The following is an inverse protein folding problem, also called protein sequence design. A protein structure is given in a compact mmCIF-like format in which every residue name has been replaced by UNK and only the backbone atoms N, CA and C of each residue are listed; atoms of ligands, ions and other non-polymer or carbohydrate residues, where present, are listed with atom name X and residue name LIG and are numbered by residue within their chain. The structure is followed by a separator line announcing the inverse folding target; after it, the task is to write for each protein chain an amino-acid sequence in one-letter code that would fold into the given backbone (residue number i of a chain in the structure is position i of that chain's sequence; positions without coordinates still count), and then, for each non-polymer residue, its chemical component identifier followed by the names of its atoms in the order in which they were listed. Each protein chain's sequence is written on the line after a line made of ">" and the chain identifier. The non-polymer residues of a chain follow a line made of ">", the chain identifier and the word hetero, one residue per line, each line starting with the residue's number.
data_IF_163534666334
#
_entry.id   IF_163534666334
#
_cell.length_a   1.000
_cell.length_b   1.000
_cell.length_c   1.000
_cell.angle_alpha   90.00
_cell.angle_beta   90.00
_cell.angle_gamma   90.00
#
_symmetry.space_group_name_H-M   'P 1'
#
loop_
_entity.id
_entity.type
_entity.pdbx_description
1 polymer ?
#
# COMPACT_ATOMS: atom_id res chain seq x y z
N UNK A 1 51.71 13.14 25.93
CA UNK A 1 50.52 13.39 25.20
C UNK A 1 49.08 13.16 26.26
N UNK A 2 48.39 14.08 26.25
CA UNK A 2 46.63 14.06 27.70
C UNK A 2 46.27 13.04 26.77
N UNK A 3 45.58 12.10 27.39
CA UNK A 3 44.77 11.33 26.75
C UNK A 3 43.59 12.09 26.52
N UNK A 4 42.75 12.82 25.71
CA UNK A 4 41.52 13.84 25.42
C UNK A 4 40.55 12.83 25.72
N UNK A 5 40.28 11.63 25.22
CA UNK A 5 39.23 10.19 25.69
C UNK A 5 39.32 9.74 26.68
N UNK A 6 38.94 9.63 27.66
CA UNK A 6 38.85 8.97 28.88
C UNK A 6 38.12 8.00 28.61
N UNK A 7 38.28 6.79 29.51
CA UNK A 7 36.98 5.95 29.80
C UNK A 7 35.39 6.17 30.03
N UNK A 8 35.09 7.08 31.14
CA UNK A 8 34.27 7.91 31.56
C UNK A 8 33.71 8.92 30.66
N UNK A 9 34.50 9.65 29.74
CA UNK A 9 33.97 10.21 28.94
C UNK A 9 33.42 9.93 27.79
N UNK A 10 34.53 8.63 27.01
CA UNK A 10 33.84 8.03 26.30
C UNK A 10 31.95 7.33 26.36
N UNK A 11 32.08 6.82 27.72
CA UNK A 11 30.86 6.38 28.18
C UNK A 11 29.48 7.33 28.26
N UNK A 12 30.05 8.57 28.41
CA UNK A 12 29.38 9.65 28.51
C UNK A 12 28.69 10.21 27.60
N UNK A 13 29.68 9.93 26.63
CA UNK A 13 29.27 10.60 25.03
C UNK A 13 28.34 9.39 24.66
N UNK A 14 28.44 8.37 24.74
CA UNK A 14 27.81 7.06 24.46
C UNK A 14 26.56 6.92 24.33
N UNK A 15 26.55 6.99 25.84
CA UNK A 15 25.04 6.87 26.85
C UNK A 15 24.45 8.13 26.36
N UNK A 16 24.85 9.05 26.69
CA UNK A 16 24.05 10.62 26.09
C UNK A 16 23.61 11.17 25.04
N UNK A 17 24.99 9.91 23.79
CA UNK A 17 24.42 10.67 22.70
C UNK A 17 23.20 9.41 22.41
N UNK A 18 23.54 8.37 22.44
CA UNK A 18 22.07 6.93 22.44
C UNK A 18 21.19 7.30 22.57
N UNK A 19 20.73 8.24 24.35
CA UNK A 19 19.54 8.66 24.57
C UNK A 19 19.05 9.48 23.69
N UNK A 20 19.85 10.53 23.65
CA UNK A 20 19.63 11.76 22.94
C UNK A 20 18.54 11.48 21.27
N UNK A 21 19.25 10.23 20.91
CA UNK A 21 18.84 9.95 19.26
C UNK A 21 18.05 8.72 19.43
N UNK A 22 17.54 7.89 20.70
CA UNK A 22 16.23 7.65 20.85
C UNK A 22 15.07 8.15 21.08
N UNK A 23 15.31 9.49 22.16
CA UNK A 23 14.18 10.47 22.32
C UNK A 23 14.01 11.19 20.63
N UNK A 24 15.03 11.58 19.98
CA UNK A 24 14.36 12.15 18.56
C UNK A 24 13.98 10.64 17.82
N UNK A 25 14.12 9.81 17.74
CA UNK A 25 13.58 8.43 16.76
C UNK A 25 11.89 8.73 17.64
N UNK A 26 12.02 8.57 18.94
CA UNK A 26 10.58 8.30 19.47
C UNK A 26 9.88 9.12 18.94
N UNK A 27 9.92 10.80 19.35
CA UNK A 27 9.92 11.75 19.27
C UNK A 27 8.88 11.86 17.55
N UNK A 28 9.84 11.00 16.27
CA UNK A 28 9.58 11.37 15.19
C UNK A 28 8.79 10.57 14.59
N UNK A 29 9.14 9.48 15.11
CA UNK A 29 8.34 7.89 15.31
C UNK A 29 6.22 8.62 15.65
N UNK A 30 6.52 9.12 16.57
CA UNK A 30 5.25 9.59 16.97
C UNK A 30 4.18 10.73 16.29
N UNK A 31 5.31 11.63 16.05
CA UNK A 31 5.11 13.21 15.05
C UNK A 31 4.63 12.34 13.99
N UNK A 32 4.94 11.47 13.43
CA UNK A 32 4.88 10.53 11.89
C UNK A 32 3.27 9.74 11.62
N UNK A 33 3.62 8.68 12.86
CA UNK A 33 2.24 7.84 13.01
C UNK A 33 0.99 8.81 13.77
N UNK A 34 0.78 9.94 14.26
CA UNK A 34 0.21 11.26 14.03
C UNK A 34 -0.48 11.54 13.18
N UNK A 35 0.78 12.13 12.38
CA UNK A 35 0.34 12.31 10.64
C UNK A 35 -0.70 11.64 9.86
N UNK A 36 -0.25 10.68 10.08
CA UNK A 36 -0.35 9.62 8.88
C UNK A 36 -1.91 9.27 9.38
N UNK A 37 -2.22 8.70 10.60
CA UNK A 37 -3.37 8.62 10.92
C UNK A 37 -4.40 9.34 11.10
N UNK A 38 -3.89 10.76 11.12
CA UNK A 38 -5.25 11.84 11.21
C UNK A 38 -5.34 12.18 9.39
N UNK A 39 -4.16 11.79 8.48
CA UNK A 39 -4.81 12.98 7.24
C UNK A 39 -4.70 11.53 6.21
N UNK A 40 -4.48 10.15 6.37
CA UNK A 40 -4.80 9.44 5.53
C UNK A 40 -5.43 8.46 5.65
N UNK A 41 -6.92 8.71 6.17
CA UNK A 41 -8.00 8.53 6.07
C UNK A 41 -9.30 8.19 4.77
N UNK A 42 -10.14 7.43 5.51
CA UNK A 42 -11.10 6.83 4.26
C UNK A 42 -12.58 6.58 4.92
N UNK A 43 -12.87 7.49 4.13
CA UNK A 43 -14.43 7.24 3.89
C UNK A 43 -15.53 6.09 4.55
N UNK A 44 -15.10 4.89 4.09
CA UNK A 44 -14.90 3.42 3.81
C UNK A 44 -14.56 3.01 5.03
N UNK A 45 -15.92 2.63 5.37
CA UNK A 45 -15.52 1.84 6.84
C UNK A 45 -14.69 0.16 6.46
N UNK A 46 -13.71 -0.43 7.34
CA UNK A 46 -13.03 -1.78 7.14
C UNK A 46 -13.83 -3.19 7.14
N UNK A 47 -14.42 -3.58 6.72
CA UNK A 47 -15.68 -4.51 6.58
C UNK A 47 -15.20 -5.89 6.18
N UNK A 48 -15.47 -6.99 6.62
CA UNK A 48 -14.75 -8.34 6.12
C UNK A 48 -14.53 -8.63 4.95
N UNK A 49 -15.43 -8.15 4.07
CA UNK A 49 -14.91 -8.67 2.89
C UNK A 49 -13.49 -7.61 1.89
N UNK A 50 -13.49 -6.11 2.98
CA UNK A 50 -12.35 -5.44 2.55
C UNK A 50 -11.05 -6.12 3.39
N UNK A 51 -11.10 -6.81 4.33
CA UNK A 51 -10.37 -7.39 5.02
C UNK A 51 -10.07 -9.12 4.50
N UNK A 52 -10.98 -9.90 3.54
CA UNK A 52 -10.81 -10.40 2.49
C UNK A 52 -10.11 -10.54 1.54
N UNK A 53 -10.47 -9.65 0.80
CA UNK A 53 -9.95 -8.77 -0.49
C UNK A 53 -8.05 -8.49 0.06
N UNK A 54 -7.65 -7.88 0.89
CA UNK A 54 -6.54 -7.80 1.31
C UNK A 54 -5.89 -8.96 1.82
N UNK A 55 -6.58 -10.00 2.12
CA UNK A 55 -5.81 -11.66 2.15
C UNK A 55 -5.79 -12.07 0.55
N UNK A 56 -6.52 -11.95 0.16
CA UNK A 56 -6.29 -12.42 -1.38
C UNK A 56 -5.20 -11.83 -2.12
N UNK A 57 -5.09 -10.39 -1.82
CA UNK A 57 -4.40 -9.55 -2.47
C UNK A 57 -2.80 -10.02 -1.96
N UNK A 58 -2.38 -10.70 -0.77
CA UNK A 58 -1.35 -10.98 0.16
C UNK A 58 -1.20 -12.38 -0.39
N UNK A 59 -2.12 -13.16 -0.74
CA UNK A 59 -1.80 -15.12 -1.00
C UNK A 59 -1.13 -14.74 -2.39
N UNK A 60 -2.19 -13.87 -3.40
CA UNK A 60 -1.61 -13.75 -4.49
C UNK A 60 -0.25 -12.97 -4.87
N UNK A 61 -0.12 -12.78 -4.11
CA UNK A 61 1.11 -11.81 -4.45
C UNK A 61 1.34 -10.84 -4.94
N UNK A 62 0.04 -9.87 -5.26
CA UNK A 62 -0.30 -9.08 -6.06
C UNK A 62 0.99 -7.48 -5.79
N UNK A 63 1.55 -7.67 -5.00
CA UNK A 63 2.60 -6.38 -4.48
C UNK A 63 3.67 -6.94 -5.41
N UNK A 64 4.02 -7.92 -5.63
CA UNK A 64 4.95 -8.45 -6.40
C UNK A 64 5.76 -7.71 -7.71
N UNK A 65 4.15 -7.21 -8.31
CA UNK A 65 4.48 -6.52 -9.37
C UNK A 65 3.66 -5.42 -9.51
N UNK A 66 2.49 -5.10 -8.82
CA UNK A 66 1.79 -3.75 -8.65
C UNK A 66 2.71 -3.17 -7.69
N UNK A 67 2.29 -1.82 -7.64
CA UNK A 67 2.10 -1.20 -6.40
C UNK A 67 0.57 -0.70 -6.25
N UNK A 68 0.44 -0.49 -4.59
CA UNK A 68 -0.46 0.08 -4.07
C UNK A 68 -0.09 1.17 -2.86
N UNK A 69 -0.51 2.93 -3.43
CA UNK A 69 0.30 3.89 -2.84
C UNK A 69 1.34 4.01 -2.81
N UNK A 70 1.96 3.53 -4.26
CA UNK A 70 3.68 3.70 -3.92
C UNK A 70 4.45 2.65 -3.39
N UNK A 71 3.58 1.56 -2.93
CA UNK A 71 4.45 0.79 -1.96
C UNK A 71 4.05 -0.98 -2.83
N UNK A 72 5.22 -1.34 -3.02
CA UNK A 72 5.39 -2.70 -4.36
C UNK A 72 6.49 -2.85 -5.28
N UNK A 73 6.41 -3.53 -6.37
CA UNK A 73 6.77 -3.29 -7.77
C UNK A 73 6.51 -2.58 -8.49
N UNK A 74 7.39 -1.87 -9.59
CA UNK A 74 6.62 -1.50 -10.67
C UNK A 74 6.85 -2.43 -11.69
N UNK A 75 6.49 -3.51 -11.90
CA UNK A 75 6.30 -4.09 -12.99
C UNK A 75 5.21 -3.59 -13.98
N UNK A 76 4.13 -3.92 -13.01
CA UNK A 76 2.54 -3.31 -13.77
C UNK A 76 2.35 -2.01 -12.82
N UNK A 77 1.14 -1.55 -13.11
CA UNK A 77 0.39 -0.12 -13.13
C UNK A 77 0.31 -0.46 -11.70
N UNK A 78 0.36 1.23 -10.82
CA UNK A 78 0.11 1.10 -10.12
C UNK A 78 -1.54 1.07 -9.62
N UNK A 79 -1.99 0.72 -8.45
CA UNK A 79 -3.64 0.14 -8.48
C UNK A 79 -4.71 1.04 -7.69
N UNK A 80 -3.63 1.55 -6.31
CA UNK A 80 -4.76 2.46 -5.20
C UNK A 80 -5.43 3.29 -6.07
N UNK A 81 -5.47 3.77 -7.16
CA UNK A 81 -6.57 4.76 -7.53
C UNK A 81 -7.22 3.83 -8.57
N UNK A 82 -7.28 2.75 -8.70
CA UNK A 82 -7.68 2.29 -10.42
C UNK A 82 -9.11 1.92 -10.80
N UNK A 83 -9.78 1.92 -9.17
CA UNK A 83 -11.31 1.95 -9.34
C UNK A 83 -11.87 3.22 -10.07
N UNK A 84 -11.31 4.58 -8.92
CA UNK A 84 -11.63 5.93 -10.31
C UNK A 84 -11.23 5.84 -11.55
N UNK A 85 -9.96 5.30 -12.05
CA UNK A 85 -9.63 5.04 -13.33
C UNK A 85 -10.14 4.35 -13.98
N UNK A 86 -11.48 3.53 -13.65
CA UNK A 86 -12.40 2.65 -14.20
C UNK A 86 -13.66 3.29 -13.93
N UNK A 87 -13.53 4.05 -13.78
CA UNK A 87 -15.17 4.84 -13.14
C UNK A 87 -16.33 4.44 -12.13
N UNK A 88 -15.74 2.98 -11.61
CA UNK A 88 -16.38 1.98 -10.75
C UNK A 88 -16.13 2.48 -9.08
N UNK A 89 -15.68 3.28 -8.73
CA UNK A 89 -15.24 3.60 -7.43
C UNK A 89 -16.33 3.77 -6.46
N UNK A 90 -17.67 4.12 -7.10
CA UNK A 90 -19.03 4.71 -6.00
C UNK A 90 -19.52 3.26 -6.28
N UNK A 91 -19.27 2.39 -7.15
CA UNK A 91 -20.30 1.30 -8.10
C UNK A 91 -19.80 0.24 -7.08
N UNK A 92 -20.00 -0.81 -6.35
CA UNK A 92 -19.62 -1.93 -5.89
C UNK A 92 -19.57 -3.17 -6.79
N UNK A 93 -21.02 -2.78 -7.37
CA UNK A 93 -21.35 -4.37 -8.38
C UNK A 93 -20.65 -3.93 -9.43
N UNK A 94 -20.36 -2.96 -10.18
CA UNK A 94 -19.94 -2.79 -11.42
C UNK A 94 -17.92 -3.05 -11.13
N UNK A 95 -17.85 -2.67 -10.09
CA UNK A 95 -16.36 -2.81 -9.86
C UNK A 95 -15.76 -4.26 -9.78
N UNK A 96 -16.73 -4.62 -8.82
CA UNK A 96 -16.83 -6.10 -8.74
C UNK A 96 -16.99 -7.08 -10.16
N UNK A 97 -17.70 -6.88 -11.51
CA UNK A 97 -17.57 -7.19 -12.57
C UNK A 97 -16.67 -6.55 -13.49
N UNK A 98 -16.02 -5.55 -13.29
CA UNK A 98 -15.43 -4.77 -14.01
C UNK A 98 -13.99 -5.86 -13.49
N UNK A 99 -13.26 -6.05 -12.47
CA UNK A 99 -12.29 -6.37 -11.76
C UNK A 99 -12.03 -8.16 -12.44
N UNK A 100 -13.40 -8.52 -12.04
CA UNK A 100 -13.45 -10.02 -12.58
C UNK A 100 -13.24 -10.59 -14.10
N UNK A 101 -13.60 -9.31 -14.82
CA UNK A 101 -14.14 -9.73 -16.54
C UNK A 101 -12.08 -9.46 -16.73
N UNK A 102 -11.78 -8.08 -15.88
CA UNK A 102 -10.09 -8.33 -16.18
C UNK A 102 -9.08 -9.38 -15.81
N UNK A 103 -9.45 -9.85 -14.47
CA UNK A 103 -8.58 -11.17 -14.38
C UNK A 103 -8.51 -12.46 -15.20
N UNK A 104 -10.25 -12.60 -15.48
CA UNK A 104 -10.82 -13.97 -16.67
C UNK A 104 -10.13 -13.81 -18.33
N UNK A 105 -9.81 -12.34 -18.28
CA UNK A 105 -9.33 -12.07 -19.68
C UNK A 105 -7.77 -12.22 -19.38
N UNK A 106 -7.50 -12.79 -18.37
CA UNK A 106 -5.81 -12.18 -18.14
C UNK A 106 -5.40 -14.13 -18.44
N UNK A 107 -4.07 -14.64 -19.01
CA UNK A 107 -3.19 -13.35 -19.53
C UNK A 107 -3.77 -13.12 -21.30
N UNK A 108 -3.55 -11.89 -21.09
CA UNK A 108 -4.46 -10.68 -22.31
C UNK A 108 -3.70 -11.60 -23.86
N UNK A 109 -2.66 -12.28 -23.89
CA UNK A 109 -2.01 -13.18 -25.21
C UNK A 109 -1.11 -11.47 -25.78
N UNK A 110 -1.01 -11.21 -25.81
CA UNK A 110 -0.75 -9.39 -26.20
C UNK A 110 0.99 -9.94 -26.48
N UNK A 111 1.69 -10.03 -27.71
CA UNK A 111 2.94 -9.72 -28.01
C UNK A 111 3.75 -8.88 -27.22
N UNK A 112 4.92 -8.78 -26.75
CA UNK A 112 5.55 -7.99 -26.33
C UNK A 112 4.59 -6.99 -25.19
N UNK A 113 3.72 -7.30 -24.33
CA UNK A 113 3.28 -7.09 -23.20
C UNK A 113 3.80 -7.49 -22.27
N UNK A 114 4.14 -6.71 -21.32
CA UNK A 114 3.71 -7.73 -19.42
C UNK A 114 2.51 -8.41 -19.16
N UNK A 115 2.67 -9.74 -18.85
CA UNK A 115 1.19 -9.82 -18.69
C UNK A 115 1.19 -10.41 -17.76
N UNK A 116 -0.22 -10.17 -17.16
CA UNK A 116 -0.76 -10.58 -15.43
C UNK A 116 -0.85 -12.29 -15.87
N UNK A 117 -0.50 -12.87 -14.72
CA UNK A 117 -1.15 -14.38 -14.58
C UNK A 117 -2.53 -14.56 -14.22
N UNK A 118 -2.80 -15.48 -14.49
CA UNK A 118 -4.47 -15.99 -14.19
C UNK A 118 -4.45 -16.26 -12.97
N UNK A 119 -5.49 -15.92 -12.29
CA UNK A 119 -6.12 -16.62 -10.98
C UNK A 119 -6.98 -16.47 -11.18
N UNK A 120 -7.16 -17.91 -10.51
CA UNK A 120 -8.50 -18.70 -10.14
C UNK A 120 -9.17 -18.20 -8.73
N UNK A 121 -10.33 -17.12 -8.89
CA UNK A 121 -10.62 -16.36 -7.85
C UNK A 121 -11.77 -16.88 -7.83
N UNK A 122 -12.35 -17.23 -6.47
CA UNK A 122 -14.03 -17.31 -6.39
C UNK A 122 -14.81 -16.15 -6.74
N UNK A 123 -16.07 -15.92 -6.94
CA UNK A 123 -17.07 -14.55 -6.96
C UNK A 123 -16.41 -13.80 -5.48
N UNK A 124 -16.86 -14.69 -4.46
CA UNK A 124 -16.63 -14.08 -3.06
C UNK A 124 -14.87 -13.31 -3.37
N UNK A 125 -13.86 -13.88 -3.67
CA UNK A 125 -12.95 -13.16 -3.40
C UNK A 125 -12.27 -12.17 -4.35
N UNK A 126 -13.38 -12.45 -5.57
CA UNK A 126 -13.02 -11.34 -6.18
C UNK A 126 -13.72 -9.64 -5.63
N UNK A 127 -15.42 -9.99 -5.41
CA UNK A 127 -16.08 -8.94 -4.66
C UNK A 127 -14.87 -8.66 -3.68
N UNK A 128 -14.19 -9.58 -2.82
CA UNK A 128 -13.37 -9.07 -1.89
C UNK A 128 -12.31 -7.83 -2.07
N UNK A 129 -11.66 -8.27 -3.23
CA UNK A 129 -10.62 -7.78 -3.89
C UNK A 129 -10.97 -6.36 -4.24
N UNK A 130 -12.04 -6.42 -5.07
CA UNK A 130 -12.43 -5.17 -5.53
C UNK A 130 -13.07 -4.31 -4.21
N UNK A 131 -13.64 -4.48 -3.37
CA UNK A 131 -13.70 -3.84 -2.43
C UNK A 131 -12.78 -3.45 -1.35
N UNK A 132 -11.77 -4.48 -1.14
CA UNK A 132 -10.75 -3.38 -1.03
C UNK A 132 -9.80 -2.70 -1.94
N UNK A 133 -9.98 -2.84 -3.35
CA UNK A 133 -8.89 -1.55 -4.08
C UNK A 133 -9.71 -0.28 -3.83
N UNK A 134 -11.76 -0.72 -3.99
CA UNK A 134 -12.48 0.52 -3.49
C UNK A 134 -11.83 1.33 -2.43
N UNK A 135 -11.60 0.49 -1.41
CA UNK A 135 -11.16 1.27 0.23
C UNK A 135 -9.76 1.45 -0.02
N UNK A 136 -8.97 1.55 -0.58
CA UNK A 136 -7.82 1.91 -0.84
C UNK A 136 -7.96 2.64 -1.80
N UNK A 137 -8.99 2.78 -2.92
CA UNK A 137 -8.92 4.27 -3.87
C UNK A 137 -9.39 5.40 -3.20
N UNK A 138 -9.95 5.09 -2.32
CA UNK A 138 -11.12 6.02 -0.87
C UNK A 138 -10.01 6.87 -0.12
N UNK A 139 -9.06 6.46 -0.03
CA UNK A 139 -7.75 6.92 1.37
C UNK A 139 -7.43 8.02 0.69
N UNK A 140 -7.53 8.98 1.44
CA UNK A 140 -6.45 10.27 1.43
C UNK A 140 -5.24 10.09 1.58
N UNK A 141 -4.78 10.10 -0.08
CA UNK A 141 -3.16 9.45 -0.44
C UNK A 141 -2.58 11.19 -0.63
N UNK A 142 -3.05 12.21 -0.37
CA UNK A 142 -2.30 13.31 -0.66
C UNK A 142 -2.20 13.39 -1.66
N UNK A 143 -2.67 12.76 -3.08
CA UNK A 143 -2.36 13.40 -4.27
C UNK A 143 -1.13 12.17 -4.74
N UNK A 144 -1.36 10.96 -4.30
CA UNK A 144 -0.41 10.19 -4.86
C UNK A 144 -1.64 8.86 -5.53
N UNK A 145 -1.42 8.34 -6.92
CA UNK A 145 -0.45 9.19 -7.71
C UNK A 145 -0.48 10.13 -7.94
N UNK A 146 0.59 10.55 -8.97
CA UNK A 146 1.05 12.23 -9.03
C UNK A 146 0.33 12.25 -10.94
N UNK A 147 0.14 10.72 -11.17
CA UNK A 147 -0.44 10.91 -12.78
C UNK A 147 -1.48 10.17 -12.63
N UNK A 148 -2.90 10.24 -13.37
CA UNK A 148 -4.20 9.70 -13.56
C UNK A 148 -3.60 8.35 -14.16
N UNK A 149 -2.47 8.01 -14.85
CA UNK A 149 -2.38 6.99 -15.80
C UNK A 149 -1.48 5.57 -14.54
N UNK A 150 -1.20 6.02 -13.09
CA UNK A 150 -0.47 4.98 -12.10
C UNK A 150 0.88 5.16 -11.96
#
# INVERSE_FOLDING_TARGET
>A
MSEILTKSRARNVFYGGSLFFIAVFVGLTVQSHSHVVSRSTTSMPLTEEVRLGKEVWERNSCINCHTLHGEGAYFAPEVGNVMTRWGVVDDPDAAAEMLGGWIDAQPSGIEGRRQMPHFELTDEETRGLSEFLRWADKMNTQSWPPNDAG
#
